data_IF_404750957371
#
_entry.id   IF_404750957371
#
_cell.length_a   1.000
_cell.length_b   1.000
_cell.length_c   1.000
_cell.angle_alpha   90.00
_cell.angle_beta   90.00
_cell.angle_gamma   90.00
#
_symmetry.space_group_name_H-M   'P 1'
#
loop_
_entity.id
_entity.type
_entity.pdbx_description
1 polymer ?
#
# COMPACT_ATOMS: atom_id res chain seq x y z
N UNK A 1 -25.23 -5.96 11.07
CA UNK A 1 -24.19 -6.02 11.33
C UNK A 1 -23.06 -6.23 10.09
N UNK A 2 -22.67 -5.22 9.06
CA UNK A 2 -22.26 -5.41 8.05
C UNK A 2 -20.84 -6.41 7.70
N UNK A 3 -21.05 -7.65 7.81
CA UNK A 3 -19.29 -8.00 7.66
C UNK A 3 -19.29 -7.20 7.07
N UNK A 4 -18.03 -6.35 6.37
CA UNK A 4 -17.07 -5.74 5.77
C UNK A 4 -16.20 -6.60 5.20
N UNK A 5 -16.27 -7.45 3.85
CA UNK A 5 -15.52 -8.71 3.43
C UNK A 5 -14.23 -7.75 3.77
N UNK A 6 -12.69 -8.41 3.64
CA UNK A 6 -11.81 -8.08 3.28
C UNK A 6 -11.32 -8.00 2.04
N UNK A 7 -10.27 -6.84 1.89
CA UNK A 7 -10.10 -6.44 0.72
C UNK A 7 -8.81 -7.50 0.28
N UNK A 8 -8.45 -8.27 1.25
CA UNK A 8 -7.56 -9.20 1.05
C UNK A 8 -7.93 -10.02 2.52
N UNK A 9 -7.60 -11.81 2.13
CA UNK A 9 -7.63 -12.89 3.78
C UNK A 9 -5.99 -12.55 3.68
N UNK A 10 -5.29 -12.84 2.99
CA UNK A 10 -3.74 -13.09 3.33
C UNK A 10 -2.85 -11.65 2.41
N UNK A 11 -1.79 -11.01 3.00
CA UNK A 11 -1.21 -10.76 2.17
C UNK A 11 -1.20 -9.43 2.79
N UNK A 12 -0.82 -7.95 1.91
CA UNK A 12 -0.13 -6.54 1.97
C UNK A 12 -1.06 -5.91 1.25
N UNK A 13 -1.58 -4.50 1.24
CA UNK A 13 -2.77 -3.84 0.66
C UNK A 13 -1.33 -2.32 1.00
N UNK A 14 -1.18 -1.66 0.01
CA UNK A 14 -0.72 0.08 0.13
C UNK A 14 -2.01 0.42 -0.29
N UNK A 15 -2.59 1.65 0.09
CA UNK A 15 -3.43 2.87 -0.02
C UNK A 15 -3.11 3.97 -0.50
N UNK A 16 -2.94 4.33 -1.91
CA UNK A 16 -2.14 5.65 -2.47
C UNK A 16 -3.25 6.32 -3.00
N UNK A 17 -2.23 7.72 -3.06
CA UNK A 17 -3.16 8.38 -4.74
C UNK A 17 -1.80 9.07 -5.64
N UNK A 18 -2.11 9.54 -7.01
CA UNK A 18 -1.38 10.15 -7.66
C UNK A 18 -0.70 11.34 -7.16
N UNK A 19 -1.56 12.54 -6.51
CA UNK A 19 -1.13 13.57 -5.75
C UNK A 19 -0.53 13.52 -4.64
N UNK A 20 -0.14 12.17 -4.34
CA UNK A 20 0.76 12.46 -2.94
C UNK A 20 1.72 12.44 -3.31
N UNK A 21 2.30 13.11 -3.32
CA UNK A 21 4.61 13.44 -3.00
C UNK A 21 5.16 11.96 -2.43
N UNK A 22 4.74 11.98 -1.39
CA UNK A 22 5.02 10.73 -1.16
C UNK A 22 5.27 8.91 -1.83
N UNK A 23 3.71 8.69 -2.44
CA UNK A 23 3.66 7.84 -3.38
C UNK A 23 4.33 7.95 -4.15
N UNK A 24 4.06 9.24 -4.92
CA UNK A 24 4.71 9.08 -5.70
C UNK A 24 6.43 8.78 -6.16
N UNK A 25 7.30 9.31 -5.31
CA UNK A 25 8.82 9.17 -4.47
C UNK A 25 8.49 7.54 -4.03
N UNK A 26 7.89 7.03 -4.17
CA UNK A 26 7.98 5.31 -3.30
C UNK A 26 7.61 4.15 -4.89
N UNK A 27 6.95 4.86 -5.78
CA UNK A 27 6.11 4.40 -7.06
C UNK A 27 6.95 3.47 -7.42
N UNK A 28 8.62 3.64 -7.62
CA UNK A 28 9.19 2.52 -7.88
C UNK A 28 9.43 1.46 -7.24
N UNK A 29 9.26 1.59 -5.78
CA UNK A 29 9.16 0.34 -4.75
C UNK A 29 8.38 -0.35 -4.28
N UNK A 30 7.03 -0.06 -5.11
CA UNK A 30 5.75 -0.68 -4.77
C UNK A 30 5.89 -1.65 -5.90
N UNK A 31 6.22 -1.18 -7.44
CA UNK A 31 6.57 -1.74 -8.72
C UNK A 31 7.62 -3.18 -8.00
N UNK A 32 8.23 -2.74 -7.53
CA UNK A 32 9.45 -3.90 -6.59
C UNK A 32 8.60 -4.89 -5.94
N UNK A 33 8.01 -4.36 -5.60
CA UNK A 33 7.09 -5.08 -4.01
C UNK A 33 6.39 -5.89 -4.86
N UNK A 34 5.44 -5.45 -5.69
CA UNK A 34 4.32 -5.93 -6.90
C UNK A 34 5.06 -7.46 -7.70
N UNK A 35 6.24 -6.96 -8.08
CA UNK A 35 7.12 -8.09 -8.88
C UNK A 35 7.09 -9.28 -7.50
N UNK A 36 7.66 -9.38 -6.65
CA UNK A 36 7.83 -10.65 -5.88
C UNK A 36 7.40 -10.89 -4.49
N UNK A 37 5.92 -10.23 -4.38
CA UNK A 37 5.59 -10.14 -3.37
C UNK A 37 3.98 -10.57 -4.08
N UNK A 38 3.95 -11.73 -4.13
CA UNK A 38 2.45 -12.63 -5.01
C UNK A 38 1.01 -11.69 -4.53
N UNK A 39 0.92 -11.68 -2.86
CA UNK A 39 0.28 -11.08 -2.24
C UNK A 39 0.08 -9.82 -2.00
N UNK A 40 1.00 -8.75 -3.08
CA UNK A 40 0.58 -7.52 -2.85
C UNK A 40 -0.18 -6.60 -3.40
N UNK A 41 -1.17 -5.67 -2.83
CA UNK A 41 -2.18 -5.16 -3.61
C UNK A 41 -2.22 -4.13 -3.55
N UNK A 42 -2.22 -3.36 -3.90
CA UNK A 42 -2.48 -1.31 -4.44
C UNK A 42 -3.83 -0.90 -4.70
N UNK A 43 -4.13 0.05 -3.66
CA UNK A 43 -5.48 0.36 -3.64
C UNK A 43 -5.59 2.06 -4.20
N UNK A 44 -5.79 2.53 -5.13
CA UNK A 44 -5.81 4.26 -5.55
C UNK A 44 -6.82 5.14 -5.31
N UNK A 45 -6.55 6.10 -4.66
CA UNK A 45 -7.89 7.05 -4.42
C UNK A 45 -8.10 8.05 -5.16
N UNK A 46 -7.42 8.30 -6.76
CA UNK A 46 -7.24 8.89 -7.24
C UNK A 46 -6.51 8.73 -9.01
N UNK A 47 -6.31 8.07 -9.15
CA UNK A 47 -6.19 7.46 -10.12
C UNK A 47 -5.89 5.92 -10.27
N UNK A 48 -7.00 4.92 -11.43
CA UNK A 48 -6.44 3.74 -10.66
C UNK A 48 -5.44 2.99 -11.87
N UNK A 49 -4.85 3.60 -12.57
CA UNK A 49 -3.65 3.69 -13.14
C UNK A 49 -2.35 4.28 -12.50
N UNK A 50 -2.33 4.66 -11.44
CA UNK A 50 -1.53 4.35 -10.33
C UNK A 50 -1.13 3.72 -9.44
N UNK A 51 -0.12 2.98 -9.16
CA UNK A 51 1.01 3.27 -10.01
C UNK A 51 1.16 2.81 -11.21
N UNK A 52 2.18 3.16 -12.09
CA UNK A 52 2.07 2.62 -13.16
C UNK A 52 3.42 0.81 -13.42
N UNK A 53 2.50 0.61 -13.81
CA UNK A 53 3.50 -0.94 -14.11
C UNK A 53 3.28 -1.71 -13.01
N UNK A 54 1.91 -1.84 -12.47
CA UNK A 54 0.98 -3.05 -11.48
C UNK A 54 0.05 -2.75 -11.96
N UNK A 55 -0.12 -4.31 -12.44
CA UNK A 55 -1.38 -4.48 -12.38
C UNK A 55 -2.63 -5.10 -11.57
N UNK A 56 -3.68 -4.84 -12.21
CA UNK A 56 -5.04 -5.07 -11.14
C UNK A 56 -4.91 -3.50 -9.59
N UNK A 57 -4.30 -3.03 -9.89
CA UNK A 57 -4.62 -1.15 -9.13
C UNK A 57 -6.22 -1.58 -9.19
N UNK A 58 -6.76 -1.52 -7.70
CA UNK A 58 -8.16 -1.24 -6.83
C UNK A 58 -8.62 0.32 -7.59
N UNK A 59 -9.74 0.51 -7.96
CA UNK A 59 -10.15 1.77 -7.99
C UNK A 59 -10.93 2.23 -6.69
N UNK A 60 -10.51 3.17 -6.11
CA UNK A 60 -10.54 3.76 -4.64
C UNK A 60 -11.40 5.00 -4.78
N UNK A 61 -11.69 5.81 -6.39
CA UNK A 61 -11.37 6.98 -6.04
C UNK A 61 -12.91 7.73 -5.45
N UNK A 62 -13.83 6.70 -5.06
CA UNK A 62 -14.71 6.83 -4.17
C UNK A 62 -14.65 6.49 -2.72
N UNK A 63 -13.27 6.40 -2.41
CA UNK A 63 -12.94 6.13 -1.03
C UNK A 63 -13.71 5.00 -0.46
N UNK A 64 -14.43 4.09 -1.19
CA UNK A 64 -15.09 3.04 -0.90
C UNK A 64 -14.40 1.94 0.27
N UNK A 65 -12.97 1.64 -0.05
CA UNK A 65 -12.14 0.96 0.54
C UNK A 65 -11.48 1.60 1.53
N UNK A 66 -11.29 2.96 1.48
CA UNK A 66 -10.13 3.47 2.02
C UNK A 66 -10.66 4.03 3.47
N UNK A 67 -12.28 4.09 3.28
CA UNK A 67 -13.22 4.64 4.64
C UNK A 67 -13.28 2.98 5.43
N UNK A 68 -13.67 1.89 4.88
CA UNK A 68 -13.67 0.56 5.48
C UNK A 68 -12.23 0.35 6.12
N UNK A 69 -11.56 0.84 5.94
CA UNK A 69 -9.82 0.63 6.18
C UNK A 69 -9.49 1.75 7.29
N UNK A 70 -9.93 2.54 7.24
CA UNK A 70 -9.92 3.94 7.99
C UNK A 70 -8.65 4.32 7.51
N UNK A 71 -8.35 4.35 6.46
CA UNK A 71 -7.42 5.18 5.73
C UNK A 71 -7.34 6.78 6.05
N UNK A 72 -6.17 7.34 6.27
CA UNK A 72 -6.53 8.75 7.07
C UNK A 72 -5.20 9.54 6.40
N UNK A 73 -4.10 9.17 5.67
CA UNK A 73 -3.05 9.54 5.15
C UNK A 73 -2.46 8.30 4.20
N UNK A 74 -2.25 8.47 3.67
CA UNK A 74 -1.63 8.19 2.05
C UNK A 74 0.42 8.39 1.66
N UNK A 75 1.05 7.64 1.81
CA UNK A 75 0.53 6.04 1.94
C UNK A 75 0.31 5.37 3.01
N UNK A 76 -0.34 4.48 2.72
CA UNK A 76 -0.51 3.44 4.01
C UNK A 76 -0.23 2.29 3.64
N UNK A 77 0.38 1.70 4.28
CA UNK A 77 0.41 0.08 3.98
C UNK A 77 -0.04 -0.73 5.11
N UNK A 78 -0.55 -1.91 4.57
CA UNK A 78 -1.17 -2.38 5.52
C UNK A 78 -1.18 -4.43 5.59
N UNK A 79 -0.49 -5.04 6.44
CA UNK A 79 -0.64 -6.62 6.68
C UNK A 79 -2.01 -6.53 7.13
N UNK A 80 -2.58 -7.65 6.11
CA UNK A 80 -3.42 -8.80 6.55
C UNK A 80 -3.21 -10.27 6.56
N UNK A 81 -4.09 -10.71 7.52
CA UNK A 81 -3.56 -12.34 8.20
C UNK A 81 -5.59 -12.64 8.64
N UNK A 82 -5.78 -13.47 8.27
CA UNK A 82 -6.63 -14.13 8.68
C UNK A 82 -8.13 -12.83 8.54
N UNK A 83 -8.13 -12.25 7.33
CA UNK A 83 -8.97 -10.96 7.11
C UNK A 83 -9.31 -9.74 8.02
N UNK A 84 -7.47 -9.94 8.82
CA UNK A 84 -7.69 -9.08 9.89
C UNK A 84 -6.43 -7.97 9.44
N UNK A 85 -6.34 -6.52 10.16
CA UNK A 85 -5.28 -6.12 9.96
C UNK A 85 -4.58 -6.57 11.21
N UNK A 86 -3.12 -6.92 10.74
CA UNK A 86 -2.09 -6.92 11.97
C UNK A 86 -1.35 -5.88 12.22
N UNK A 87 -0.85 -5.31 10.79
CA UNK A 87 0.47 -4.26 10.92
C UNK A 87 -0.19 -3.09 9.84
N UNK A 88 0.35 -2.15 10.48
CA UNK A 88 -0.31 -0.56 9.47
C UNK A 88 1.35 -0.09 9.51
N UNK A 89 1.61 0.77 8.41
CA UNK A 89 2.92 1.30 8.29
C UNK A 89 2.14 3.20 7.53
N UNK A 90 2.03 4.08 8.31
CA UNK A 90 1.45 5.46 7.91
C UNK A 90 2.89 6.13 7.25
N UNK A 91 2.51 6.19 6.01
CA UNK A 91 3.90 7.29 5.37
C UNK A 91 4.94 5.84 4.90
N UNK A 92 6.17 6.92 4.39
CA UNK A 92 7.48 5.87 3.88
C UNK A 92 8.03 6.20 5.45
N UNK A 93 8.34 4.40 5.72
CA UNK A 93 9.29 3.71 6.76
C UNK A 93 10.03 2.77 6.22
N UNK A 94 11.03 3.09 5.32
CA UNK A 94 11.74 2.47 4.99
C UNK A 94 12.07 0.74 5.46
N UNK A 95 12.46 0.62 6.85
CA UNK A 95 12.38 -0.05 7.78
C UNK A 95 11.50 -1.10 7.89
N UNK A 96 10.42 -0.37 8.20
CA UNK A 96 9.17 -1.20 8.67
C UNK A 96 8.54 -1.42 6.94
N UNK A 97 8.80 -1.23 5.73
CA UNK A 97 8.21 -1.72 4.65
C UNK A 97 9.38 -2.77 4.35
N UNK A 98 10.52 -2.93 4.13
CA UNK A 98 11.44 -4.10 4.20
C UNK A 98 11.14 -5.02 4.83
N UNK A 99 10.61 -4.95 6.40
CA UNK A 99 10.24 -6.15 7.57
C UNK A 99 8.83 -6.68 6.83
N UNK A 100 7.90 -6.12 6.64
CA UNK A 100 6.87 -5.80 5.77
C UNK A 100 6.62 -6.87 4.69
N UNK A 101 7.29 -6.25 3.40
CA UNK A 101 7.85 -7.16 2.38
C UNK A 101 8.53 -8.26 2.47
N UNK A 102 9.40 -8.30 3.29
CA UNK A 102 10.61 -9.39 3.35
C UNK A 102 11.71 -8.75 2.21
N UNK A 103 11.71 -7.81 1.55
CA UNK A 103 12.77 -7.13 0.57
C UNK A 103 13.39 -6.22 0.97
N UNK A 104 14.95 -7.31 1.35
CA UNK A 104 16.17 -6.20 2.64
C UNK A 104 15.95 -5.18 1.55
N UNK A 105 16.95 -5.30 0.27
CA UNK A 105 17.09 -4.05 -0.71
C UNK A 105 16.29 -2.51 -1.07
N UNK A 106 15.10 -3.32 -0.42
CA UNK A 106 14.03 -1.67 -0.77
C UNK A 106 14.39 -0.54 -0.33
N UNK A 107 14.11 -0.03 -1.30
CA UNK A 107 14.56 1.74 -1.05
C UNK A 107 15.37 2.04 -0.76
N UNK A 108 16.37 1.15 -1.03
CA UNK A 108 18.02 1.79 -1.53
C UNK A 108 18.40 2.80 -2.09
N UNK A 109 18.95 3.71 -1.68
CA UNK A 109 19.42 5.46 -1.82
C UNK A 109 18.02 6.30 -1.82
N UNK A 110 16.97 6.14 -1.06
CA UNK A 110 16.22 7.08 -0.73
C UNK A 110 16.49 7.04 0.54
N UNK A 111 15.69 8.34 0.97
CA UNK A 111 15.55 8.35 2.49
C UNK A 111 15.09 7.53 3.39
N UNK A 112 15.03 7.03 4.18
CA UNK A 112 14.49 6.09 5.03
C UNK A 112 12.98 6.84 5.76
N UNK A 113 12.85 7.49 6.15
CA UNK A 113 11.52 8.57 6.50
C UNK A 113 10.90 9.40 5.31
N UNK A 114 9.72 9.59 5.25
CA UNK A 114 9.05 10.50 4.71
C UNK A 114 7.26 10.30 5.12
N UNK A 115 6.53 11.64 5.66
CA UNK A 115 5.15 11.65 5.86
C UNK A 115 4.64 10.70 4.78
N UNK A 116 3.53 10.91 5.17
CA UNK A 116 1.87 10.29 4.39
C UNK A 116 1.56 11.86 4.66
#
# INVERSE_FOLDING_TARGET
MASASPLVTEGLVAFVKRACPTCTLIEKQMQAVARRVPQFRVVSQDDPRFPAAIDGVVDDRELDHSWRNAIEFTPTLIRFEAGREVERVVGWDRDAWRRLTGIAELGEGLRPLQPG
#
